data_IF_621132941077
#
_entry.id   IF_621132941077
#
_cell.length_a   1.000
_cell.length_b   1.000
_cell.length_c   1.000
_cell.angle_alpha   90.00
_cell.angle_beta   90.00
_cell.angle_gamma   90.00
#
_symmetry.space_group_name_H-M   'P 1'
#
loop_
_entity.id
_entity.type
_entity.pdbx_description
1 polymer ?
#
# COMPACT_ATOMS: atom_id res chain seq x y z
N UNK A 1 -3.56 -18.91 10.86
CA UNK A 1 -2.60 -20.16 11.41
C UNK A 1 -1.80 -18.88 11.84
N UNK A 2 -1.81 -18.58 13.84
CA UNK A 2 -0.56 -17.99 13.69
C UNK A 2 0.84 -18.21 13.97
N UNK A 3 1.69 -17.85 13.17
CA UNK A 3 3.12 -18.07 13.39
C UNK A 3 4.14 -17.35 14.01
N UNK A 4 3.19 -16.40 14.67
CA UNK A 4 3.99 -15.56 15.53
C UNK A 4 5.39 -14.51 14.29
N UNK A 5 5.01 -14.39 13.49
CA UNK A 5 6.43 -13.58 12.33
C UNK A 5 6.80 -12.35 12.41
N UNK A 6 5.34 -11.37 13.74
CA UNK A 6 5.55 -10.02 13.49
C UNK A 6 5.74 -10.02 15.22
N UNK A 7 5.97 -11.43 16.33
CA UNK A 7 5.89 -10.93 17.66
C UNK A 7 7.08 -9.93 18.13
N UNK A 8 6.69 -9.04 18.88
CA UNK A 8 7.14 -7.84 19.67
C UNK A 8 7.44 -7.06 18.35
N UNK A 9 7.51 -7.08 17.27
CA UNK A 9 7.32 -6.20 16.10
C UNK A 9 6.26 -4.96 16.61
N UNK A 10 6.66 -3.91 15.81
CA UNK A 10 6.23 -2.40 16.21
C UNK A 10 5.87 -1.60 15.02
N UNK A 11 4.97 -1.42 14.36
CA UNK A 11 4.68 -0.71 13.19
C UNK A 11 3.67 0.58 12.96
N UNK A 12 3.27 1.04 12.02
CA UNK A 12 2.01 1.73 11.82
C UNK A 12 1.70 1.29 10.45
N UNK A 13 0.32 1.50 10.06
CA UNK A 13 -0.37 0.69 9.03
C UNK A 13 -1.54 2.09 8.51
N UNK A 14 -0.86 1.76 7.69
CA UNK A 14 -1.74 3.29 6.52
C UNK A 14 -3.14 3.13 6.07
N UNK A 15 -3.96 3.77 5.68
CA UNK A 15 -5.10 3.39 4.78
C UNK A 15 -6.11 2.76 5.13
N UNK A 16 -6.05 1.71 5.89
CA UNK A 16 -7.65 1.56 6.20
C UNK A 16 -9.17 2.21 6.19
N UNK A 17 -9.51 2.06 5.75
CA UNK A 17 -11.02 2.28 5.63
C UNK A 17 -11.94 1.49 5.95
N UNK A 18 -12.28 0.35 5.00
CA UNK A 18 -13.17 -0.83 5.79
C UNK A 18 -12.75 -1.66 5.72
N UNK A 19 -13.53 -3.31 5.75
CA UNK A 19 -13.50 -4.02 5.91
C UNK A 19 -12.63 -4.98 4.68
N UNK A 20 -13.27 -3.96 2.98
CA UNK A 20 -12.44 -4.43 2.08
C UNK A 20 -11.08 -3.95 1.63
N UNK A 21 -10.63 -2.96 2.16
CA UNK A 21 -9.16 -2.50 2.33
C UNK A 21 -7.90 -3.37 2.45
N UNK A 22 -7.34 -3.26 1.84
CA UNK A 22 -5.72 -4.06 1.63
C UNK A 22 -4.96 -4.06 3.23
N UNK A 23 -5.22 -2.87 3.41
CA UNK A 23 -4.47 -2.36 5.28
C UNK A 23 -5.45 -2.76 6.25
N UNK A 24 -6.42 -3.04 5.77
CA UNK A 24 -7.66 -3.86 6.76
C UNK A 24 -7.60 -5.01 7.37
N UNK A 25 -7.14 -5.92 6.35
CA UNK A 25 -6.66 -7.29 6.15
C UNK A 25 -5.10 -7.44 7.06
N UNK A 26 -4.50 -6.90 6.43
CA UNK A 26 -2.95 -6.25 6.83
C UNK A 26 -3.29 -5.89 8.33
N UNK A 27 -3.71 -5.55 9.16
CA UNK A 27 -3.60 -5.19 10.48
C UNK A 27 -4.35 -6.39 11.66
N UNK A 28 -5.25 -7.01 10.82
CA UNK A 28 -6.25 -8.28 11.16
C UNK A 28 -4.87 -9.28 11.25
N UNK A 29 -4.35 -9.19 10.23
CA UNK A 29 -3.15 -10.42 9.97
C UNK A 29 -1.92 -9.67 11.08
N UNK A 30 -1.76 -8.70 10.95
CA UNK A 30 -0.50 -8.38 11.93
C UNK A 30 -0.59 -8.26 13.23
N UNK A 31 -1.74 -7.81 14.02
CA UNK A 31 -2.75 -8.55 15.32
C UNK A 31 -2.32 -9.98 15.50
N UNK A 32 -2.49 -11.02 14.50
CA UNK A 32 -3.04 -12.51 14.27
C UNK A 32 -1.43 -12.80 14.79
N UNK A 33 -0.42 -11.68 13.65
CA UNK A 33 1.18 -12.47 14.20
C UNK A 33 1.39 -11.89 15.17
N UNK A 34 0.96 -11.19 16.18
CA UNK A 34 1.55 -10.85 17.25
C UNK A 34 2.46 -9.47 17.30
N UNK A 35 2.02 -8.47 16.13
CA UNK A 35 2.29 -7.59 15.89
C UNK A 35 2.02 -6.14 16.90
N UNK A 36 2.42 -5.31 17.91
CA UNK A 36 1.47 -4.21 18.08
C UNK A 36 1.72 -2.80 16.54
N UNK A 37 0.97 -2.07 16.87
CA UNK A 37 0.70 -0.93 15.84
C UNK A 37 -0.11 0.40 15.90
N UNK A 38 -0.08 1.14 15.10
CA UNK A 38 -0.99 2.48 15.22
C UNK A 38 -1.62 2.15 13.89
N UNK A 39 -3.26 2.82 13.99
CA UNK A 39 -3.46 2.93 12.84
C UNK A 39 -3.60 4.29 12.51
N UNK A 40 -3.99 4.84 10.61
CA UNK A 40 -3.69 6.45 10.93
C UNK A 40 -4.80 6.08 9.22
N UNK A 41 -5.25 7.17 8.98
CA UNK A 41 -5.94 7.44 8.01
C UNK A 41 -6.79 8.98 8.09
N UNK A 42 -6.69 9.49 6.89
CA UNK A 42 -6.42 11.33 6.56
C UNK A 42 -7.98 11.72 7.61
N UNK A 43 -8.03 12.64 8.29
CA UNK A 43 -9.04 13.03 9.34
C UNK A 43 -10.62 12.88 8.29
N UNK A 44 -10.92 13.52 7.35
CA UNK A 44 -11.97 13.13 6.31
C UNK A 44 -12.51 11.54 5.87
N UNK A 45 -11.24 10.43 6.08
CA UNK A 45 -11.60 9.19 6.13
C UNK A 45 -12.02 8.63 6.79
N UNK A 46 -11.58 8.81 7.90
CA UNK A 46 -12.00 8.84 9.47
C UNK A 46 -13.66 8.66 9.67
N UNK A 47 -14.27 9.63 8.93
CA UNK A 47 -15.67 9.87 9.24
C UNK A 47 -16.55 9.21 8.01
N UNK A 48 -15.41 8.04 7.18
CA UNK A 48 -16.29 7.69 6.26
C UNK A 48 -16.50 6.49 6.47
N UNK A 49 -14.95 5.71 7.11
CA UNK A 49 -15.02 4.55 7.19
C UNK A 49 -15.42 3.87 9.07
N UNK A 50 -14.71 2.50 9.06
CA UNK A 50 -14.71 2.17 10.18
C UNK A 50 -13.59 1.57 10.77
N UNK A 51 -12.96 2.49 10.69
CA UNK A 51 -11.25 2.17 11.26
C UNK A 51 -11.13 1.94 12.67
N UNK A 52 -11.99 2.76 13.82
CA UNK A 52 -12.52 2.49 14.72
C UNK A 52 -12.75 1.16 15.31
N UNK A 53 -13.42 0.49 14.65
CA UNK A 53 -13.55 -0.97 15.06
C UNK A 53 -12.84 -1.56 14.50
N UNK A 54 -11.94 -1.79 13.56
CA UNK A 54 -11.05 -2.52 13.28
C UNK A 54 -9.64 -1.99 14.03
N UNK A 55 -9.50 -0.81 14.79
CA UNK A 55 -8.79 -0.19 16.05
C UNK A 55 -9.08 -0.98 17.49
N UNK A 56 -10.50 -1.60 17.42
CA UNK A 56 -10.88 -1.75 18.60
C UNK A 56 -10.64 -3.54 18.60
N UNK A 57 -10.78 -4.30 17.39
CA UNK A 57 -10.72 -5.59 17.09
C UNK A 57 -9.01 -6.01 17.21
N UNK A 58 -8.34 -5.15 16.86
CA UNK A 58 -6.57 -5.22 17.10
C UNK A 58 -6.13 -4.70 18.53
N UNK A 59 -6.90 -3.86 19.29
CA UNK A 59 -6.54 -3.46 20.59
C UNK A 59 -5.07 -2.25 20.46
N UNK A 60 -5.48 -1.41 18.87
CA UNK A 60 -4.92 -0.39 18.86
C UNK A 60 -5.41 0.44 19.06
N UNK A 61 -4.78 2.01 18.94
CA UNK A 61 -5.49 3.74 18.65
C UNK A 61 -5.37 3.92 17.11
N UNK A 62 -6.20 4.54 17.07
CA UNK A 62 -5.84 5.18 15.64
C UNK A 62 -5.86 7.03 15.79
N UNK A 63 -4.43 7.32 14.97
CA UNK A 63 -4.18 8.40 15.15
C UNK A 63 -4.28 9.08 13.69
N UNK A 64 -5.16 10.00 13.45
CA UNK A 64 -5.39 10.99 12.29
C UNK A 64 -4.04 11.87 12.00
N UNK A 65 -4.20 11.49 10.63
CA UNK A 65 -2.91 12.26 9.49
C UNK A 65 -3.36 12.34 8.08
N UNK A 66 -2.91 13.14 7.92
CA UNK A 66 -2.61 13.61 6.21
C UNK A 66 -1.33 13.43 6.22
N UNK A 67 -1.34 12.71 5.37
CA UNK A 67 0.32 11.80 4.53
C UNK A 67 1.07 13.08 3.71
N UNK A 68 0.22 13.99 3.19
CA UNK A 68 0.38 15.48 2.49
C UNK A 68 0.95 15.89 3.48
N UNK A 69 0.78 16.21 4.63
CA UNK A 69 1.39 17.10 5.24
C UNK A 69 2.23 16.87 6.25
N UNK A 70 3.68 17.31 6.48
CA UNK A 70 4.99 17.01 7.16
C UNK A 70 4.47 16.76 8.54
N UNK A 71 3.84 18.38 9.21
CA UNK A 71 3.80 18.51 10.56
C UNK A 71 2.42 17.51 10.96
N UNK A 72 1.44 16.95 10.59
CA UNK A 72 0.50 15.80 10.68
C UNK A 72 1.59 14.25 10.41
N UNK A 73 2.52 14.14 9.96
CA UNK A 73 3.31 12.82 9.70
C UNK A 73 4.54 13.07 11.00
N UNK A 74 5.28 13.99 11.50
CA UNK A 74 5.80 14.20 12.42
C UNK A 74 4.88 13.72 14.06
N UNK A 75 3.44 14.64 14.17
CA UNK A 75 2.82 14.28 15.01
C UNK A 75 2.53 12.81 15.36
N UNK A 76 2.29 11.66 14.01
CA UNK A 76 1.58 10.51 13.72
C UNK A 76 2.94 9.91 14.35
N UNK A 77 4.33 10.28 14.16
CA UNK A 77 5.64 9.03 14.44
C UNK A 77 5.47 9.46 15.46
N UNK A 78 6.03 10.71 16.45
CA UNK A 78 6.36 11.36 17.85
C UNK A 78 5.11 10.32 18.66
N UNK A 79 3.78 10.71 18.19
CA UNK A 79 2.57 10.29 18.93
C UNK A 79 2.72 8.65 19.41
N UNK A 80 3.18 8.02 18.18
CA UNK A 80 3.14 6.24 17.57
C UNK A 80 4.42 5.75 18.43
N UNK A 81 5.59 6.24 18.30
CA UNK A 81 6.33 6.01 19.37
C UNK A 81 6.50 5.76 21.22
N UNK A 82 5.69 7.11 21.40
CA UNK A 82 5.40 7.41 22.66
C UNK A 82 4.67 6.06 23.23
N UNK A 83 3.39 6.07 22.42
CA UNK A 83 2.32 5.07 22.57
C UNK A 83 2.86 3.52 22.58
N UNK A 84 3.79 2.99 21.69
CA UNK A 84 4.25 1.62 21.43
C UNK A 84 5.51 1.81 22.14
N UNK A 85 6.23 2.36 22.97
CA UNK A 85 7.05 2.31 23.98
C UNK A 85 8.54 2.07 22.87
N UNK A 86 8.72 3.01 21.78
CA UNK A 86 9.75 3.10 21.40
C UNK A 86 10.05 3.04 19.51
N UNK A 87 11.29 2.76 18.89
CA UNK A 87 11.02 2.94 17.50
C UNK A 87 10.23 1.37 16.63
N UNK A 88 9.79 1.85 15.82
CA UNK A 88 9.37 0.89 14.98
C UNK A 88 9.73 -0.28 14.16
N UNK A 89 9.37 -1.14 13.61
CA UNK A 89 9.86 -1.95 12.92
C UNK A 89 9.62 -1.91 11.56
N UNK A 90 8.45 -1.84 10.98
CA UNK A 90 7.24 -1.95 10.03
C UNK A 90 6.25 -0.29 9.59
N UNK A 91 6.34 -0.30 8.24
CA UNK A 91 5.23 0.93 8.41
C UNK A 91 4.66 0.13 6.65
N UNK A 92 3.43 0.54 7.02
CA UNK A 92 2.83 0.17 5.69
C UNK A 92 1.86 1.70 4.99
N UNK A 93 2.09 1.76 3.47
CA UNK A 93 1.97 3.05 2.90
C UNK A 93 0.91 2.07 2.07
N UNK A 94 -0.18 2.25 2.21
CA UNK A 94 -1.44 2.27 1.66
C UNK A 94 -2.43 3.35 1.04
N UNK A 95 -1.85 4.24 0.96
CA UNK A 95 -2.56 5.52 -0.20
C UNK A 95 -2.84 5.81 -1.25
N UNK A 96 -3.66 5.92 -1.63
CA UNK A 96 -4.31 6.14 -3.04
C UNK A 96 -5.49 6.89 -3.54
N UNK A 97 -5.23 8.27 -4.31
CA UNK A 97 -6.61 8.84 -4.65
C UNK A 97 -5.71 10.09 -6.10
N UNK A 98 -6.83 9.32 -7.25
CA UNK A 98 -6.69 10.44 -7.99
C UNK A 98 -8.01 11.25 -7.89
N UNK A 99 -8.27 12.78 -8.04
CA UNK A 99 -9.14 13.87 -8.15
C UNK A 99 -9.54 14.07 -9.63
N UNK A 100 -8.89 13.44 -10.61
CA UNK A 100 -9.09 13.45 -11.90
C UNK A 100 -10.13 12.09 -12.33
N UNK A 101 -9.31 11.03 -11.70
CA UNK A 101 -10.43 9.60 -11.80
C UNK A 101 -11.48 9.83 -10.98
N UNK A 102 -11.88 10.42 -10.03
CA UNK A 102 -12.26 10.66 -9.21
C UNK A 102 -13.98 11.37 -9.74
N UNK A 103 -13.30 11.90 -10.66
CA UNK A 103 -13.75 13.54 -11.68
C UNK A 103 -14.50 12.32 -13.48
N UNK A 104 -14.22 11.52 -13.16
CA UNK A 104 -14.29 11.01 -15.00
C UNK A 104 -13.34 12.26 -15.67
N UNK A 105 -12.24 12.85 -15.42
CA UNK A 105 -11.43 12.94 -16.77
C UNK A 105 -10.74 12.22 -17.28
N UNK A 106 -10.93 12.28 -18.51
CA UNK A 106 -10.20 11.49 -19.42
C UNK A 106 -8.83 11.91 -19.62
N UNK A 107 -8.07 11.40 -19.85
CA UNK A 107 -6.48 11.32 -19.54
C UNK A 107 -5.71 12.33 -20.87
N UNK A 108 -6.21 12.23 -21.98
CA UNK A 108 -6.06 13.21 -23.03
C UNK A 108 -6.46 14.82 -22.49
N UNK A 109 -7.33 15.37 -21.40
CA UNK A 109 -7.77 16.40 -20.87
C UNK A 109 -7.37 16.35 -19.32
N UNK A 110 -6.72 16.34 -18.61
CA UNK A 110 -6.28 16.24 -17.37
C UNK A 110 -6.04 17.47 -16.86
N UNK A 111 -6.91 17.51 -15.42
CA UNK A 111 -6.40 19.15 -14.77
C UNK A 111 -5.20 18.31 -13.65
N UNK A 112 -3.91 20.16 -14.59
CA UNK A 112 -2.69 19.57 -14.20
C UNK A 112 -2.87 19.74 -12.42
N UNK A 113 -3.66 20.76 -11.83
CA UNK A 113 -3.56 20.91 -10.32
C UNK A 113 -4.56 19.64 -9.51
N UNK A 114 -5.28 19.08 -10.19
CA UNK A 114 -5.80 17.87 -9.89
C UNK A 114 -4.08 16.53 -10.10
N UNK A 115 -3.77 16.58 -11.16
CA UNK A 115 -2.78 15.10 -11.14
C UNK A 115 -1.40 15.67 -10.20
N UNK A 116 -1.21 17.09 -10.03
CA UNK A 116 -0.09 17.19 -8.71
C UNK A 116 -0.84 16.97 -7.24
N UNK A 117 -2.43 17.02 -7.35
CA UNK A 117 -2.52 16.03 -5.75
C UNK A 117 -2.63 14.75 -6.16
N UNK A 118 -2.80 14.16 -7.34
CA UNK A 118 -3.07 12.75 -7.05
C UNK A 118 -1.17 12.08 -7.32
N UNK A 119 -0.19 12.61 -7.57
CA UNK A 119 0.93 12.68 -7.01
C UNK A 119 1.49 13.08 -5.83
N UNK A 120 0.77 14.24 -5.62
CA UNK A 120 1.22 14.23 -3.66
C UNK A 120 0.92 12.88 -3.02
N UNK A 121 -0.59 12.73 -3.49
CA UNK A 121 -0.99 12.01 -2.20
C UNK A 121 -1.10 10.10 -2.42
N UNK A 122 -1.02 10.12 -3.65
CA UNK A 122 -0.33 9.02 -4.14
C UNK A 122 1.19 8.26 -4.40
N UNK A 123 2.17 9.02 -4.38
CA UNK A 123 3.23 8.82 -4.22
C UNK A 123 4.10 9.80 -3.29
N UNK A 124 4.15 11.10 -3.63
CA UNK A 124 4.73 12.16 -2.54
C UNK A 124 4.68 11.79 -1.27
N UNK A 125 3.30 11.77 -0.94
CA UNK A 125 3.20 11.08 0.75
C UNK A 125 4.13 9.96 1.16
N UNK A 126 4.56 8.81 0.61
CA UNK A 126 5.53 7.78 0.59
C UNK A 126 7.05 8.32 0.88
N UNK A 127 7.44 9.23 0.18
CA UNK A 127 8.57 10.39 0.26
C UNK A 127 8.74 10.72 2.05
N UNK A 128 7.52 11.60 1.64
CA UNK A 128 7.25 12.34 3.02
C UNK A 128 7.61 11.44 4.45
N UNK A 129 6.67 10.41 4.04
CA UNK A 129 6.30 9.39 5.42
C UNK A 129 8.32 8.74 5.88
N UNK A 130 8.55 8.77 4.60
CA UNK A 130 10.23 7.99 4.50
C UNK A 130 11.20 9.25 5.30
N UNK A 131 11.21 10.11 4.44
CA UNK A 131 12.19 11.45 4.98
C UNK A 131 11.54 11.93 6.72
N UNK A 132 10.49 11.47 7.08
CA UNK A 132 9.62 12.19 8.76
C UNK A 132 10.52 11.12 9.22
N UNK A 133 10.18 9.93 9.09
CA UNK A 133 10.67 8.70 9.38
C UNK A 133 12.17 8.74 10.09
N UNK A 134 13.16 8.62 8.80
CA UNK A 134 14.62 9.08 9.00
C UNK A 134 14.94 10.14 9.90
N UNK A 135 14.52 11.52 9.44
CA UNK A 135 14.81 12.48 10.32
C UNK A 135 14.56 12.80 11.79
N UNK A 136 13.49 12.05 12.04
CA UNK A 136 13.12 11.53 13.91
C UNK A 136 13.34 10.11 14.06
N UNK A 137 14.24 9.01 13.59
CA UNK A 137 15.33 8.40 13.85
C UNK A 137 14.12 7.18 14.46
N UNK A 138 13.05 7.24 13.50
CA UNK A 138 11.94 6.47 14.21
C UNK A 138 11.99 4.32 13.81
N UNK A 139 12.65 4.18 12.42
CA UNK A 139 12.55 2.74 12.44
C UNK A 139 13.64 1.96 13.02
N UNK A 140 13.98 1.29 13.38
CA UNK A 140 14.77 -0.04 14.09
C UNK A 140 15.66 -0.10 13.05
N UNK A 141 16.89 -1.03 13.44
CA UNK A 141 17.82 -1.34 12.46
C UNK A 141 17.23 -2.74 11.58
N UNK A 142 17.11 -2.73 10.61
CA UNK A 142 16.64 -4.11 9.57
C UNK A 142 15.32 -3.96 9.71
N UNK A 143 14.32 -2.50 10.00
CA UNK A 143 13.03 -2.06 9.94
C UNK A 143 12.63 -2.47 8.50
N UNK A 144 11.11 -2.32 8.05
CA UNK A 144 10.47 -2.72 6.74
C UNK A 144 9.16 -1.58 6.41
N UNK A 145 9.64 -0.78 5.12
CA UNK A 145 8.71 -0.06 4.80
C UNK A 145 7.74 -0.53 3.42
N UNK A 146 6.56 -1.01 3.18
CA UNK A 146 6.31 -1.20 2.13
C UNK A 146 5.34 -0.15 1.47
N UNK A 147 5.15 0.13 0.71
CA UNK A 147 4.29 0.62 -0.44
C UNK A 147 3.21 0.08 -1.48
N UNK A 148 2.27 0.10 -1.46
CA UNK A 148 1.36 -0.62 -2.27
C UNK A 148 1.13 0.31 -3.59
N UNK A 149 1.93 -0.95 -4.47
CA UNK A 149 1.62 -0.09 -6.01
C UNK A 149 0.74 -1.24 -6.76
N UNK A 150 0.66 -1.03 -8.34
CA UNK A 150 -0.08 -1.40 -9.59
C UNK A 150 1.02 -1.69 -10.81
N UNK A 151 0.04 -2.64 -11.30
CA UNK A 151 1.46 -2.65 -12.88
C UNK A 151 1.01 -1.80 -14.16
N UNK A 152 0.17 -0.83 -13.42
CA UNK A 152 -0.53 0.60 -14.40
C UNK A 152 0.92 0.96 -14.53
N UNK A 153 1.96 0.73 -13.57
CA UNK A 153 3.50 1.36 -13.60
C UNK A 153 3.91 1.49 -14.61
N UNK A 154 4.10 -0.05 -15.00
CA UNK A 154 4.95 -0.37 -15.81
C UNK A 154 4.35 -0.59 -17.68
N UNK A 155 2.92 -1.28 -17.48
CA UNK A 155 2.00 -1.25 -18.69
C UNK A 155 0.68 -1.12 -18.50
N UNK A 156 0.46 -0.04 -19.78
CA UNK A 156 -0.80 0.98 -19.83
C UNK A 156 -2.26 0.08 -19.93
N UNK A 157 -3.29 0.89 -18.66
CA UNK A 157 -4.46 0.59 -18.84
C UNK A 157 -5.22 1.35 -18.59
N UNK A 158 -6.20 1.46 -20.01
CA UNK A 158 -6.43 3.13 -20.15
C UNK A 158 -7.78 3.87 -18.96
N UNK A 159 -8.68 2.88 -18.17
CA UNK A 159 -9.46 3.38 -16.98
C UNK A 159 -8.19 3.56 -15.82
N UNK A 160 -7.37 3.48 -15.99
CA UNK A 160 -6.00 3.87 -14.74
C UNK A 160 -6.08 5.27 -14.61
N UNK A 161 -6.18 5.95 -15.59
CA UNK A 161 -5.99 7.38 -15.74
C UNK A 161 -4.25 7.90 -14.86
N UNK A 162 -4.49 9.43 -14.39
CA UNK A 162 -3.37 9.64 -13.92
C UNK A 162 -2.29 8.75 -12.71
N UNK A 163 -3.59 8.00 -12.12
CA UNK A 163 -2.42 7.10 -11.48
C UNK A 163 -1.55 5.78 -11.69
N UNK A 164 -1.59 5.70 -13.12
CA UNK A 164 0.17 5.14 -13.41
C UNK A 164 1.27 5.54 -13.33
N UNK A 165 1.25 7.02 -13.53
CA UNK A 165 2.14 7.85 -13.19
C UNK A 165 2.89 7.78 -11.86
N UNK A 166 1.42 8.06 -11.05
CA UNK A 166 1.86 8.31 -9.42
C UNK A 166 2.43 6.44 -8.96
N UNK A 167 1.94 5.57 -9.53
CA UNK A 167 2.50 4.45 -9.14
C UNK A 167 4.22 3.96 -9.69
N UNK A 168 4.28 4.54 -10.87
CA UNK A 168 5.48 4.81 -11.19
C UNK A 168 6.61 5.48 -10.22
N UNK A 169 6.17 6.45 -10.00
CA UNK A 169 7.12 7.44 -9.18
C UNK A 169 7.17 6.79 -8.10
N UNK A 170 5.76 6.36 -7.14
CA UNK A 170 5.95 5.45 -5.56
C UNK A 170 6.70 4.27 -5.84
N UNK A 171 7.13 3.55 -6.88
CA UNK A 171 8.13 2.69 -7.10
C UNK A 171 9.31 3.09 -7.23
N UNK A 172 9.78 4.29 -7.90
CA UNK A 172 11.12 5.00 -8.26
C UNK A 172 12.02 5.06 -6.90
N UNK A 173 10.14 5.97 -5.87
CA UNK A 173 10.79 6.56 -4.31
C UNK A 173 11.08 5.42 -3.59
N UNK A 174 10.90 4.03 -3.37
CA UNK A 174 11.00 2.91 -3.08
C UNK A 174 12.22 2.86 -2.92
N UNK A 175 13.11 2.47 -4.59
CA UNK A 175 14.15 2.38 -5.22
C UNK A 175 15.23 3.48 -4.39
N UNK A 176 14.92 4.92 -4.33
CA UNK A 176 15.97 5.99 -4.13
C UNK A 176 15.52 5.48 -2.76
N UNK A 177 14.92 5.49 -2.04
CA UNK A 177 15.08 5.88 -0.23
C UNK A 177 15.98 4.06 -0.04
N UNK A 178 15.17 2.99 -0.61
CA UNK A 178 15.88 2.03 -0.09
C UNK A 178 17.20 1.93 -0.39
N UNK A 179 17.78 2.15 -1.25
CA UNK A 179 19.33 2.65 -0.87
C UNK A 179 19.95 3.46 0.13
N UNK A 180 19.22 4.51 0.39
CA UNK A 180 19.76 5.51 1.03
C UNK A 180 19.48 4.96 2.63
N UNK A 181 18.37 4.30 2.86
CA UNK A 181 17.49 3.73 4.18
C UNK A 181 18.73 2.61 4.66
N UNK A 182 18.85 1.56 3.44
CA UNK A 182 19.42 0.43 3.42
C UNK A 182 20.90 0.96 3.77
N UNK A 183 21.56 1.41 3.23
CA UNK A 183 22.61 2.30 3.82
C UNK A 183 23.23 2.37 5.32
N UNK A 184 22.58 3.41 5.29
CA UNK A 184 22.47 3.98 7.01
C UNK A 184 21.72 2.99 8.11
N UNK A 185 20.63 2.44 7.90
CA UNK A 185 20.17 1.39 9.43
C UNK A 185 19.48 0.55 8.44
N UNK A 186 19.96 -0.76 7.65
CA UNK A 186 19.67 -1.72 6.90
C UNK A 186 17.89 -1.73 6.76
N UNK A 187 17.61 -0.99 6.63
CA UNK A 187 15.64 -0.64 6.39
C UNK A 187 15.71 -1.37 4.97
N UNK A 188 14.77 -1.94 5.21
CA UNK A 188 14.18 -2.55 3.52
C UNK A 188 13.30 -1.48 2.70
N UNK A 189 13.10 -0.96 1.76
CA UNK A 189 12.11 -0.08 1.15
C UNK A 189 11.59 -1.21 0.21
N UNK A 190 10.15 -1.69 -0.13
CA UNK A 190 9.79 -2.49 -1.00
C UNK A 190 8.50 -1.71 -1.52
N UNK A 191 8.08 -1.75 -2.82
CA UNK A 191 6.77 -2.12 -3.07
C UNK A 191 5.78 -3.27 -3.58
N UNK A 192 4.80 -3.45 -3.30
CA UNK A 192 3.64 -4.70 -4.09
C UNK A 192 3.41 -4.45 -4.79
N UNK A 193 3.30 -5.01 -5.97
CA UNK A 193 2.31 -4.66 -6.80
C UNK A 193 1.07 -6.23 -6.95
N UNK A 194 0.07 -5.64 -6.36
CA UNK A 194 -1.06 -6.17 -5.95
C UNK A 194 -1.82 -6.35 -7.34
N UNK A 195 -2.62 -7.51 -7.71
CA UNK A 195 -4.14 -7.39 -8.13
C UNK A 195 -5.05 -6.75 -8.44
N UNK A 196 -5.64 -6.58 -9.06
CA UNK A 196 -7.10 -5.56 -8.88
C UNK A 196 -7.70 -6.01 -8.23
N UNK A 197 -8.63 -5.36 -7.11
CA UNK A 197 -9.10 -5.50 -5.27
C UNK A 197 -9.80 -4.60 -5.42
N UNK A 198 -10.84 -5.81 -5.37
CA UNK A 198 -12.49 -5.10 -5.21
C UNK A 198 -12.43 -3.67 -3.29
N UNK A 199 -11.97 -3.20 -3.32
CA UNK A 199 -11.63 -2.00 -2.47
C UNK A 199 -12.62 -1.00 -2.44
N UNK A 200 -13.50 -0.09 -2.01
CA UNK A 200 -13.66 1.04 -2.08
C UNK A 200 -12.75 1.73 -2.99
N UNK A 201 -11.76 2.04 -3.32
CA UNK A 201 -10.68 2.34 -3.82
C UNK A 201 -10.73 1.98 -5.18
N UNK A 202 -10.73 0.64 -5.30
CA UNK A 202 -10.61 -0.27 -6.78
C UNK A 202 -12.47 0.05 -7.52
N UNK A 203 -13.11 0.10 -6.73
CA UNK A 203 -15.03 -0.04 -7.48
C UNK A 203 -15.24 1.68 -8.18
N UNK A 204 -14.18 2.65 -7.53
CA UNK A 204 -14.39 3.88 -8.21
C UNK A 204 -14.18 3.92 -9.53
N UNK A 205 -13.23 2.87 -9.89
CA UNK A 205 -12.97 3.33 -11.39
C UNK A 205 -14.06 2.16 -12.58
N UNK A 206 -14.01 3.32 -13.57
CA UNK A 206 -14.70 2.98 -14.59
C UNK A 206 -14.57 1.86 -14.87
N UNK A 207 -15.47 0.12 -15.55
CA UNK A 207 -15.17 -0.56 -16.58
C UNK A 207 -14.33 -1.41 -15.12
N UNK A 208 -14.05 -1.50 -13.89
CA UNK A 208 -13.11 -1.99 -12.90
C UNK A 208 -13.64 -3.76 -13.08
N UNK A 209 -14.94 -3.90 -13.21
CA UNK A 209 -15.26 -5.07 -13.14
C UNK A 209 -14.84 -6.16 -14.71
N UNK A 210 -14.79 -5.80 -15.22
CA UNK A 210 -14.19 -6.14 -17.05
C UNK A 210 -12.82 -6.30 -16.79
N UNK A 211 -12.22 -5.18 -15.92
CA UNK A 211 -10.68 -5.14 -15.71
C UNK A 211 -9.97 -6.51 -14.38
N UNK A 212 -10.88 -6.26 -13.60
CA UNK A 212 -11.10 -7.76 -12.74
C UNK A 212 -10.81 -8.84 -13.37
N UNK A 213 -11.86 -9.42 -14.24
CA UNK A 213 -12.24 -10.23 -15.02
C UNK A 213 -10.85 -10.56 -15.96
N UNK A 214 -10.61 -9.43 -16.39
CA UNK A 214 -9.23 -10.42 -17.31
C UNK A 214 -8.23 -9.86 -16.67
N UNK A 215 -7.83 -9.44 -15.94
CA UNK A 215 -6.91 -9.89 -14.88
C UNK A 215 -6.78 -11.11 -14.38
N UNK A 216 -7.93 -11.84 -13.89
CA UNK A 216 -8.43 -13.11 -13.52
C UNK A 216 -7.50 -14.01 -14.41
N UNK A 217 -8.52 -13.90 -15.50
CA UNK A 217 -7.90 -14.95 -16.70
C UNK A 217 -6.94 -14.78 -17.63
N UNK A 218 -6.11 -13.45 -17.07
CA UNK A 218 -4.54 -13.60 -17.53
C UNK A 218 -4.11 -14.36 -16.20
N UNK A 219 -4.40 -14.22 -14.93
CA UNK A 219 -3.52 -14.97 -14.12
C UNK A 219 -3.88 -16.19 -14.10
N UNK A 220 -2.84 -17.15 -14.03
CA UNK A 220 -2.71 -18.87 -14.16
C UNK A 220 -3.70 -18.90 -12.41
N UNK A 221 -3.14 -18.32 -11.55
CA UNK A 221 -3.42 -18.49 -10.00
C UNK A 221 -4.96 -17.72 -9.76
N UNK A 222 -5.33 -17.34 -10.59
CA UNK A 222 -6.80 -15.94 -10.59
C UNK A 222 -6.32 -14.51 -9.40
N UNK A 223 -7.00 -13.64 -9.52
CA UNK A 223 -6.36 -12.51 -9.16
C UNK A 223 -6.30 -12.99 -7.54
N UNK A 224 -5.26 -12.00 -6.99
CA UNK A 224 -4.99 -12.50 -5.28
C UNK A 224 -5.88 -11.61 -5.22
N UNK A 225 -6.22 -11.93 -3.57
CA UNK A 225 -6.95 -11.27 -2.55
C UNK A 225 -6.45 -10.34 -1.95
N UNK A 226 -7.16 -9.62 -1.28
CA UNK A 226 -7.25 -8.65 -0.35
C UNK A 226 -6.28 -9.84 1.31
N UNK A 227 -6.37 -10.73 0.99
CA UNK A 227 -6.00 -11.66 2.55
C UNK A 227 -4.97 -12.17 2.10
N UNK A 228 -5.02 -12.68 0.67
CA UNK A 228 -3.63 -12.81 0.17
C UNK A 228 -2.44 -12.09 0.44
N UNK A 229 -2.76 -10.87 -0.37
CA UNK A 229 -1.83 -9.30 -0.11
C UNK A 229 -1.55 -9.33 1.47
N UNK A 230 -2.42 -9.86 2.22
CA UNK A 230 -2.04 -9.42 3.75
C UNK A 230 -1.34 -10.06 3.95
N UNK A 231 -1.54 -11.39 3.73
CA UNK A 231 -0.44 -13.24 4.13
C UNK A 231 0.93 -12.19 3.72
N UNK A 232 0.99 -11.65 2.27
CA UNK A 232 2.37 -11.72 1.96
C UNK A 232 2.68 -10.58 1.90
N UNK A 233 2.47 -9.29 2.53
CA UNK A 233 2.94 -8.18 2.90
C UNK A 233 3.91 -8.53 4.93
N UNK A 234 3.03 -9.46 5.38
CA UNK A 234 3.64 -9.64 6.77
C UNK A 234 4.41 -10.74 6.34
N UNK A 235 5.16 -11.66 5.66
CA UNK A 235 6.26 -11.72 5.15
C UNK A 235 7.83 -10.79 4.78
N UNK A 236 6.96 -9.76 4.14
CA UNK A 236 7.98 -8.19 4.03
C UNK A 236 8.40 -7.83 5.69
N UNK A 237 7.28 -7.58 6.29
CA UNK A 237 7.56 -7.11 8.01
C UNK A 237 8.25 -8.51 8.61
N UNK A 238 8.44 -9.43 8.27
CA UNK A 238 9.00 -10.35 9.55
C UNK A 238 10.58 -10.30 8.38
N UNK A 239 11.16 -11.40 9.49
CA UNK A 239 12.56 -11.34 9.64
C UNK A 239 13.05 -12.21 8.38
N UNK A 240 12.13 -12.57 7.72
CA UNK A 240 12.68 -13.84 6.87
C UNK A 240 13.11 -13.17 5.55
N UNK A 241 12.94 -11.55 5.29
CA UNK A 241 13.25 -11.51 4.05
C UNK A 241 14.08 -9.86 4.08
N UNK A 242 15.04 -10.29 5.14
CA UNK A 242 16.21 -8.97 5.61
C UNK A 242 16.60 -8.19 4.59
N UNK A 243 16.93 -9.42 3.95
CA UNK A 243 18.16 -9.08 2.43
C UNK A 243 17.30 -8.84 1.20
N UNK A 244 15.63 -8.60 1.27
CA UNK A 244 14.76 -7.73 0.14
C UNK A 244 14.33 -6.59 0.37
N UNK A 245 15.24 -5.43 -0.74
CA UNK A 245 14.71 -4.44 -0.61
C UNK A 245 15.17 -3.97 -2.05
N UNK A 246 14.62 -2.49 -2.35
CA UNK A 246 14.07 -1.57 -3.61
C UNK A 246 13.22 -2.73 -4.90
N UNK A 247 12.77 -3.54 -4.47
CA UNK A 247 12.23 -4.48 -5.30
C UNK A 247 10.60 -3.90 -5.43
N UNK A 248 10.11 -4.42 -6.40
CA UNK A 248 8.29 -4.28 -6.69
C UNK A 248 8.58 -5.47 -6.89
N UNK A 249 7.30 -5.64 -6.13
CA UNK A 249 7.24 -7.65 -5.84
C UNK A 249 5.86 -7.77 -6.63
N UNK A 250 5.39 -8.57 -7.45
CA UNK A 250 3.95 -8.61 -8.11
C UNK A 250 3.57 -9.72 -7.58
N UNK A 251 2.64 -9.54 -6.66
CA UNK A 251 1.58 -10.40 -6.33
C UNK A 251 0.43 -10.25 -6.90
N UNK A 252 0.11 -11.07 -8.24
CA UNK A 252 -1.06 -11.29 -8.55
C UNK A 252 -1.19 -12.29 -9.59
N UNK A 253 -0.94 -13.42 -9.18
CA UNK A 253 -1.33 -14.88 -9.32
C UNK A 253 -0.68 -15.37 -10.57
N UNK A 254 0.82 -14.22 -10.92
CA UNK A 254 1.10 -14.30 -12.33
C UNK A 254 0.71 -13.66 -13.54
N UNK A 255 -0.19 -12.17 -13.55
CA UNK A 255 -0.46 -11.56 -14.06
C UNK A 255 0.71 -11.03 -14.69
N UNK A 256 1.69 -10.27 -14.31
CA UNK A 256 2.94 -9.69 -14.56
C UNK A 256 3.78 -10.24 -15.82
N UNK A 257 3.88 -11.67 -15.85
CA UNK A 257 4.83 -12.46 -16.45
C UNK A 257 3.29 -13.23 -17.84
N UNK A 258 2.45 -12.66 -17.26
CA UNK A 258 1.67 -13.83 -18.74
C UNK A 258 1.49 -12.84 -19.82
N UNK A 259 1.72 -13.26 -20.92
CA UNK A 259 1.63 -12.72 -22.21
C UNK A 259 -0.02 -13.08 -22.84
N UNK A 260 -0.36 -14.21 -23.13
CA UNK A 260 -2.02 -14.69 -23.39
C UNK A 260 -2.09 -16.01 -22.49
N UNK A 261 -3.14 -16.23 -22.14
CA UNK A 261 -3.74 -17.40 -21.29
C UNK A 261 -4.80 -18.05 -22.17
N UNK A 262 -5.32 -19.28 -22.09
CA UNK A 262 -6.30 -20.24 -22.11
C UNK A 262 -7.35 -19.54 -22.19
N UNK A 263 -7.19 -19.15 -21.16
CA UNK A 263 -8.84 -18.41 -20.60
C UNK A 263 -9.14 -17.15 -21.07
N UNK A 264 -8.35 -16.47 -21.84
CA UNK A 264 -8.44 -14.81 -22.93
C UNK A 264 -8.77 -15.45 -24.66
N UNK A 265 -7.70 -16.68 -24.45
CA UNK A 265 -8.33 -17.31 -25.98
C UNK A 265 -9.38 -17.96 -26.07
N UNK A 266 -10.17 -18.67 -24.57
CA UNK A 266 -11.53 -18.91 -25.42
C UNK A 266 -12.35 -18.54 -24.77
N UNK A 267 -12.53 -17.07 -24.43
CA UNK A 267 -13.32 -16.05 -24.63
C UNK A 267 -13.44 -15.23 -26.07
N UNK A 268 -12.07 -15.12 -26.10
CA UNK A 268 -11.80 -14.80 -27.99
C UNK A 268 -12.51 -14.97 -29.12
N UNK A 269 -12.90 -16.93 -29.00
CA UNK A 269 -13.26 -17.75 -29.97
C UNK A 269 -14.83 -17.60 -29.96
N UNK A 270 -15.60 -17.09 -28.75
CA UNK A 270 -16.84 -17.38 -28.43
C UNK A 270 -17.70 -15.81 -28.93
#
# INVERSE_FOLDING_TARGET
MAYNLLKGKRGIITGALDENSIAWKVALKAKEEGATFILTNAPVALRMGKINELAAACDTEVIPADATKIEDIEALYQQSMEKLGGKLDFVLHSIGMSPNVRKGRDYGNLNYDWFLKSLDISALSFHKMLQTAEKLDVLNEYGSVVGLSYIAAQRTFDTYGDMAQAKAVLESIARSYGARYGMSKKVRVNTISQSPTKTTAGTGIDGFDAFYEYADRMSPLGNATADDCANYIITLFSDMTRMVTMQNLFHDGGFSASGITDGIIDKMKN
#
